data_IF_003187034062
#
_entry.id   IF_003187034062
#
_cell.length_a   1.000
_cell.length_b   1.000
_cell.length_c   1.000
_cell.angle_alpha   90.00
_cell.angle_beta   90.00
_cell.angle_gamma   90.00
#
_symmetry.space_group_name_H-M   'P 1'
#
loop_
_entity.id
_entity.type
_entity.pdbx_description
1 polymer ?
#
# COMPACT_ATOMS: atom_id res chain seq x y z
N UNK A 1 22.13 8.72 13.18
CA UNK A 1 21.70 7.88 12.15
C UNK A 1 20.21 7.34 12.03
N UNK A 2 19.54 8.17 11.09
CA UNK A 2 18.02 7.80 11.19
C UNK A 2 18.11 6.45 10.19
N UNK A 3 17.29 5.51 11.20
CA UNK A 3 16.73 4.53 10.90
C UNK A 3 15.84 3.82 9.95
N UNK A 4 16.54 4.17 8.56
CA UNK A 4 16.22 4.08 7.35
C UNK A 4 14.99 2.52 7.57
N UNK A 5 13.96 2.66 7.86
CA UNK A 5 13.30 1.27 7.84
C UNK A 5 13.19 0.66 6.23
N UNK A 6 13.66 -0.12 5.90
CA UNK A 6 14.00 -1.17 4.52
C UNK A 6 12.58 -2.02 4.82
N UNK A 7 11.73 -1.94 3.66
CA UNK A 7 10.85 -2.87 3.38
C UNK A 7 10.65 -3.75 2.07
N UNK A 8 10.73 -4.83 2.36
CA UNK A 8 11.01 -5.82 0.75
C UNK A 8 9.34 -5.78 0.30
N UNK A 9 10.02 -6.13 -1.03
CA UNK A 9 8.67 -5.96 -2.25
C UNK A 9 7.27 -6.68 -1.38
N UNK A 10 7.53 -7.70 -0.72
CA UNK A 10 6.57 -8.64 0.25
C UNK A 10 6.26 -7.94 1.36
N UNK A 11 6.46 -7.46 2.06
CA UNK A 11 5.84 -6.49 3.48
C UNK A 11 5.53 -5.14 2.93
N UNK A 12 5.43 -4.80 1.80
CA UNK A 12 4.92 -3.96 1.03
C UNK A 12 3.58 -4.58 0.55
N UNK A 13 3.64 -5.53 -0.36
CA UNK A 13 2.22 -6.27 -0.54
C UNK A 13 1.13 -6.83 0.34
N UNK A 14 2.02 -7.58 0.97
CA UNK A 14 1.38 -8.17 2.23
C UNK A 14 0.08 -7.15 3.37
N UNK A 15 1.39 -5.64 3.49
CA UNK A 15 0.30 -4.67 3.93
C UNK A 15 -0.42 -3.80 3.36
N UNK A 16 -0.26 -3.92 1.79
CA UNK A 16 -1.59 -2.85 1.01
C UNK A 16 -2.28 -3.66 0.39
N UNK A 17 -2.11 -5.13 0.54
CA UNK A 17 -3.54 -5.79 0.48
C UNK A 17 -4.15 -6.22 1.62
N UNK A 18 -3.20 -6.30 3.13
CA UNK A 18 -4.12 -6.05 4.18
C UNK A 18 -4.96 -4.82 4.23
N UNK A 19 -4.23 -3.65 4.02
CA UNK A 19 -5.33 -2.52 4.32
C UNK A 19 -6.71 -2.29 3.02
N UNK A 20 -6.14 -2.89 1.59
CA UNK A 20 -7.60 -2.93 0.39
C UNK A 20 -8.61 -3.31 1.27
N UNK A 21 -8.22 -5.01 1.73
CA UNK A 21 -9.25 -5.78 2.20
C UNK A 21 -9.67 -5.23 3.33
N UNK A 22 -9.07 -4.36 4.55
CA UNK A 22 -9.98 -3.50 5.28
C UNK A 22 -10.93 -2.75 4.60
N UNK A 23 -10.43 -1.99 3.99
CA UNK A 23 -11.21 -0.89 3.21
C UNK A 23 -12.30 -1.57 2.70
N UNK A 24 -12.46 -2.86 1.96
CA UNK A 24 -13.25 -3.24 1.68
C UNK A 24 -14.52 -4.22 2.26
N UNK A 25 -14.37 -4.39 3.82
CA UNK A 25 -15.06 -4.34 4.64
C UNK A 25 -15.47 -3.40 4.98
N UNK A 26 -15.08 -2.44 5.65
CA UNK A 26 -15.46 -1.36 5.89
C UNK A 26 -16.20 -0.80 5.00
N UNK A 27 -16.15 -0.79 3.61
CA UNK A 27 -17.11 -0.41 2.38
C UNK A 27 -18.74 -1.23 2.49
N UNK A 28 -18.02 -2.36 2.76
CA UNK A 28 -19.30 -3.31 2.72
C UNK A 28 -20.74 -3.05 4.24
N UNK A 29 -19.60 -2.84 5.25
CA UNK A 29 -20.83 -2.25 6.79
C UNK A 29 -21.35 -1.16 6.37
N UNK A 30 -20.58 0.05 5.56
CA UNK A 30 -21.26 1.31 5.53
C UNK A 30 -21.62 1.68 4.07
N UNK A 31 -22.27 1.44 3.57
CA UNK A 31 -22.88 1.69 2.44
C UNK A 31 -22.45 3.04 1.81
N UNK A 32 -23.38 3.88 2.94
CA UNK A 32 -23.31 5.06 2.78
C UNK A 32 -22.01 6.03 2.35
N UNK A 33 -20.87 4.70 2.92
CA UNK A 33 -19.31 5.75 2.72
C UNK A 33 -18.42 5.26 1.72
N UNK A 34 -19.24 4.14 1.13
CA UNK A 34 -18.20 2.92 0.47
C UNK A 34 -17.88 3.36 -1.15
N UNK A 35 -18.09 4.91 -1.45
CA UNK A 35 -17.44 5.55 -1.96
C UNK A 35 -15.84 5.86 -1.33
N UNK A 36 -15.97 6.80 -0.42
CA UNK A 36 -14.88 7.04 0.53
C UNK A 36 -14.10 6.11 0.44
N UNK A 37 -14.43 4.71 0.80
CA UNK A 37 -13.59 3.57 1.17
C UNK A 37 -13.26 3.26 0.04
N UNK A 38 -14.13 3.43 -0.99
CA UNK A 38 -13.32 2.69 -2.30
C UNK A 38 -12.13 3.89 -2.61
N UNK A 39 -12.40 5.06 -2.76
CA UNK A 39 -11.22 5.83 -3.04
C UNK A 39 -9.84 5.87 -2.06
N UNK A 40 -10.09 5.99 -0.95
CA UNK A 40 -9.26 4.87 -0.22
C UNK A 40 -8.42 3.40 -0.67
N UNK A 41 -8.51 2.79 -0.29
CA UNK A 41 -8.29 1.53 -1.47
C UNK A 41 -7.78 1.74 -2.79
N UNK A 42 -8.08 2.82 -3.50
CA UNK A 42 -7.56 2.88 -4.95
C UNK A 42 -6.14 3.60 -4.78
N UNK A 43 -6.48 4.77 -3.48
CA UNK A 43 -5.22 5.38 -3.18
C UNK A 43 -4.13 4.18 -2.94
N UNK A 44 -4.42 3.24 -1.95
CA UNK A 44 -3.24 2.15 -1.46
C UNK A 44 -2.63 1.68 -2.58
N UNK A 45 -3.25 0.97 -3.83
CA UNK A 45 -2.84 0.41 -4.58
C UNK A 45 -2.10 1.05 -5.48
N UNK A 46 -2.63 2.67 -5.65
CA UNK A 46 -1.76 3.51 -6.26
C UNK A 46 -0.44 3.78 -5.89
N UNK A 47 -0.29 4.02 -4.84
CA UNK A 47 0.97 4.10 -3.81
C UNK A 47 1.72 2.75 -3.90
N UNK A 48 1.12 1.59 -3.44
CA UNK A 48 2.12 0.36 -3.80
C UNK A 48 2.41 -0.20 -5.27
N UNK A 49 1.67 0.81 -6.55
CA UNK A 49 1.74 0.77 -7.80
C UNK A 49 3.11 1.32 -8.35
N UNK A 50 3.36 2.51 -7.32
CA UNK A 50 4.32 3.83 -7.29
C UNK A 50 5.80 3.39 -6.63
N UNK A 51 5.29 2.51 -5.45
CA UNK A 51 6.90 1.80 -4.49
C UNK A 51 7.10 0.74 -5.51
N UNK A 52 6.09 -0.14 -6.02
CA UNK A 52 6.96 -1.37 -7.07
C UNK A 52 7.35 -0.89 -8.52
N UNK A 53 6.60 -0.49 -9.02
CA UNK A 53 7.57 0.11 -10.54
C UNK A 53 8.10 1.00 -10.67
N UNK A 54 8.64 1.33 -9.64
CA UNK A 54 9.36 2.96 -9.78
C UNK A 54 11.10 2.44 -9.86
N UNK A 55 11.45 0.97 -9.53
CA UNK A 55 13.20 0.80 -9.85
C UNK A 55 12.76 -0.82 -9.79
N UNK A 56 12.47 -1.48 -10.86
CA UNK A 56 12.83 -2.72 -10.72
C UNK A 56 12.42 -3.53 -10.05
N UNK A 57 11.52 -4.16 -9.40
CA UNK A 57 11.11 -4.75 -8.45
C UNK A 57 11.38 -6.39 -8.95
N UNK A 58 12.65 -6.83 -9.48
CA UNK A 58 12.83 -7.59 -9.91
C UNK A 58 12.99 -8.63 -8.39
N UNK A 59 12.17 -9.80 -7.96
CA UNK A 59 12.27 -10.85 -7.32
C UNK A 59 13.37 -10.35 -5.82
N UNK A 60 13.07 -10.18 -4.58
CA UNK A 60 14.14 -9.68 -3.66
C UNK A 60 14.83 -8.67 -3.86
N UNK A 61 14.50 -7.50 -4.66
CA UNK A 61 15.17 -6.59 -4.19
C UNK A 61 14.36 -5.15 -3.35
N UNK A 62 15.37 -4.73 -2.46
CA UNK A 62 15.14 -4.13 -1.19
C UNK A 62 14.69 -2.36 -1.81
N UNK A 63 13.04 -2.32 -1.68
CA UNK A 63 12.88 -0.61 -1.93
C UNK A 63 12.93 0.05 -0.73
N UNK A 64 13.64 0.78 -1.18
CA UNK A 64 14.52 2.00 -0.10
C UNK A 64 13.57 3.20 -0.54
N UNK A 65 12.21 3.78 -0.28
CA UNK A 65 12.00 5.19 -0.30
C UNK A 65 10.13 5.02 -0.06
N UNK A 66 10.04 5.44 1.56
CA UNK A 66 8.14 5.96 1.57
C UNK A 66 9.07 7.04 2.65
N UNK A 67 9.37 7.99 2.38
CA UNK A 67 9.22 9.33 3.21
C UNK A 67 8.01 10.04 4.16
N UNK A 68 7.57 9.16 5.10
CA UNK A 68 6.95 10.19 5.90
C UNK A 68 6.78 11.01 5.64
N UNK A 69 5.49 12.02 5.27
CA UNK A 69 4.86 13.08 5.04
C UNK A 69 3.95 13.49 6.38
#
# INVERSE_FOLDING_TARGET
MTLHKRWTYRQITDKAEKRIRALMAEAAEAPHLAHYYHEQARGVLNLWNDLTRGGRANSDSRISGATEA
#
